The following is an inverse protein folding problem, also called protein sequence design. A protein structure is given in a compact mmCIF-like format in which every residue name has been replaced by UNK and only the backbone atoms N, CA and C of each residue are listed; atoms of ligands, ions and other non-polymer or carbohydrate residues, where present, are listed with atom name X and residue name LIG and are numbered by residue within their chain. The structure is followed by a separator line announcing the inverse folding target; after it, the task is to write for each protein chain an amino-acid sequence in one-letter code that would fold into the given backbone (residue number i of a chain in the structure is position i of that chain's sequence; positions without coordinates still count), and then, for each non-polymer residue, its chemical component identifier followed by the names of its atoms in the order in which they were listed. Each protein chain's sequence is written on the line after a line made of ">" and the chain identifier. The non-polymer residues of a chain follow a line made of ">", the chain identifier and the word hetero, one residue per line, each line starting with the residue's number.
data_IF_485709849707
#
_entry.id   IF_485709849707
#
_cell.length_a   1.000
_cell.length_b   1.000
_cell.length_c   1.000
_cell.angle_alpha   90.00
_cell.angle_beta   90.00
_cell.angle_gamma   90.00
#
_symmetry.space_group_name_H-M   'P 1'
#
loop_
_entity.id
_entity.type
_entity.pdbx_description
1 polymer ?
#
# COMPACT_ATOMS: atom_id res chain seq x y z
N UNK A 1 10.44 -29.03 13.50
CA UNK A 1 8.99 -29.89 13.82
C UNK A 1 8.17 -29.07 14.69
N UNK A 2 7.16 -28.92 14.39
CA UNK A 2 6.34 -27.80 15.14
C UNK A 2 6.17 -27.95 16.34
N UNK A 3 6.01 -27.51 17.40
CA UNK A 3 5.67 -27.90 18.97
C UNK A 3 3.57 -27.92 19.37
N UNK A 4 3.56 -29.64 19.60
CA UNK A 4 2.37 -29.42 19.69
C UNK A 4 1.34 -28.75 20.46
N UNK A 5 1.75 -27.81 21.55
CA UNK A 5 1.26 -26.88 22.66
C UNK A 5 1.63 -25.54 21.81
N UNK A 6 1.72 -24.97 21.08
CA UNK A 6 1.88 -24.22 19.99
C UNK A 6 0.66 -24.17 19.08
N UNK A 7 1.10 -25.22 18.39
CA UNK A 7 -0.34 -25.47 17.29
C UNK A 7 -1.50 -25.70 18.24
N UNK A 8 -1.85 -26.19 19.32
CA UNK A 8 -3.41 -26.14 20.08
C UNK A 8 -3.60 -25.06 20.61
N UNK A 9 -2.53 -24.48 21.15
CA UNK A 9 -2.58 -23.11 21.20
C UNK A 9 -3.28 -22.36 20.19
N UNK A 10 -2.60 -22.14 19.05
CA UNK A 10 -3.25 -21.14 17.74
C UNK A 10 -4.27 -21.56 17.12
N UNK A 11 -5.22 -22.99 17.69
CA UNK A 11 -5.79 -23.46 17.41
C UNK A 11 -7.31 -23.57 18.20
N UNK A 12 -7.31 -22.46 19.25
CA UNK A 12 -8.18 -22.75 20.08
C UNK A 12 -8.52 -21.23 19.84
N UNK A 13 -7.60 -20.61 19.09
CA UNK A 13 -8.55 -18.75 18.60
C UNK A 13 -7.07 -17.88 18.53
N UNK A 14 -7.16 -16.72 17.73
CA UNK A 14 -6.21 -16.07 17.52
C UNK A 14 -6.31 -14.82 19.01
N UNK A 15 -7.68 -14.90 19.55
CA UNK A 15 -7.73 -13.97 20.69
C UNK A 15 -6.95 -14.60 21.47
N UNK A 16 -6.95 -16.43 21.98
CA UNK A 16 -6.37 -17.02 23.11
C UNK A 16 -4.58 -17.04 22.91
N UNK A 17 -4.44 -17.09 21.69
CA UNK A 17 -3.13 -17.22 21.34
C UNK A 17 -2.53 -15.55 21.32
N UNK A 18 -2.99 -14.52 20.87
CA UNK A 18 -2.62 -13.29 21.60
C UNK A 18 -2.66 -12.96 23.06
N UNK A 19 -3.32 -13.30 23.46
CA UNK A 19 -3.82 -13.16 25.20
C UNK A 19 -2.42 -13.67 25.83
N UNK A 20 -1.98 -14.78 25.26
CA UNK A 20 -0.79 -15.80 25.73
C UNK A 20 0.60 -15.52 25.13
N UNK A 21 0.74 -14.50 24.29
CA UNK A 21 1.92 -13.81 23.61
C UNK A 21 2.27 -12.46 24.65
N UNK A 22 1.06 -11.68 25.21
CA UNK A 22 1.39 -10.94 26.12
C UNK A 22 1.89 -11.19 27.43
N UNK A 23 1.85 -12.65 27.96
CA UNK A 23 2.33 -12.74 29.01
C UNK A 23 3.62 -13.78 28.80
N UNK A 24 3.79 -14.40 27.22
CA UNK A 24 4.94 -15.07 27.01
C UNK A 24 5.87 -14.77 25.83
N UNK A 25 6.20 -12.93 25.73
CA UNK A 25 6.61 -11.87 24.54
C UNK A 25 8.24 -13.00 24.47
N UNK A 26 8.64 -13.08 25.04
CA UNK A 26 9.94 -13.83 25.41
C UNK A 26 10.04 -15.28 24.61
N UNK A 27 9.04 -16.53 24.89
CA UNK A 27 9.08 -17.28 23.71
C UNK A 27 9.19 -17.53 22.80
N UNK A 28 9.45 -17.88 21.63
CA UNK A 28 9.44 -17.86 20.37
C UNK A 28 8.73 -19.23 20.31
N UNK A 29 7.59 -19.02 19.40
CA UNK A 29 6.43 -19.94 19.13
C UNK A 29 7.27 -20.53 17.73
N UNK A 30 7.39 -22.15 18.04
CA UNK A 30 7.11 -22.90 16.77
C UNK A 30 6.14 -23.79 16.49
N UNK A 31 6.06 -23.17 15.08
CA UNK A 31 5.14 -23.62 14.22
C UNK A 31 5.50 -24.08 13.13
N UNK A 32 6.52 -24.86 12.72
CA UNK A 32 7.82 -25.09 11.50
C UNK A 32 7.16 -26.28 11.39
N UNK A 33 6.45 -26.41 9.82
CA UNK A 33 5.75 -27.60 9.11
C UNK A 33 4.81 -27.86 9.40
N UNK A 34 3.96 -26.83 10.38
CA UNK A 34 2.36 -27.12 10.21
C UNK A 34 1.77 -27.01 9.56
N UNK A 35 0.69 -27.62 9.37
CA UNK A 35 -0.64 -27.19 8.40
C UNK A 35 -1.65 -26.65 8.91
N UNK A 36 -1.55 -24.95 8.17
CA UNK A 36 -2.54 -23.90 8.80
C UNK A 36 -2.79 -23.49 7.58
N UNK A 37 -3.08 -24.50 6.44
CA UNK A 37 -3.95 -24.02 5.13
C UNK A 37 -5.02 -23.68 5.88
N UNK A 38 -5.78 -22.76 5.31
CA UNK A 38 -7.20 -21.76 5.26
C UNK A 38 -7.57 -21.77 6.56
N UNK A 39 -6.60 -21.41 7.42
CA UNK A 39 -6.67 -21.18 8.72
C UNK A 39 -7.21 -19.32 9.27
N UNK A 40 -8.06 -19.16 9.42
CA UNK A 40 -8.26 -17.76 10.12
C UNK A 40 -7.23 -17.66 10.93
N UNK A 41 -6.15 -16.56 10.85
CA UNK A 41 -5.31 -15.58 12.01
C UNK A 41 -5.04 -14.03 11.33
N UNK A 42 -5.99 -13.78 11.27
CA UNK A 42 -6.27 -11.89 10.86
C UNK A 42 -6.02 -11.26 12.54
N UNK A 43 -5.15 -10.44 12.34
CA UNK A 43 -4.45 -9.98 13.17
C UNK A 43 -3.62 -10.70 14.65
N UNK A 44 -3.54 -12.17 13.54
CA UNK A 44 -2.21 -13.27 14.95
C UNK A 44 -1.23 -12.38 15.18
N UNK A 45 -0.59 -12.45 16.35
CA UNK A 45 0.86 -11.85 16.96
C UNK A 45 1.30 -13.16 16.57
N UNK A 46 2.60 -13.25 15.41
CA UNK A 46 2.98 -14.53 15.28
C UNK A 46 5.01 -13.89 15.37
N UNK A 47 5.08 -12.90 16.22
CA UNK A 47 6.46 -12.22 16.05
C UNK A 47 7.83 -13.32 16.19
N UNK A 48 8.84 -12.91 15.29
CA UNK A 48 10.16 -13.95 15.92
C UNK A 48 9.74 -15.31 15.37
N UNK A 49 8.19 -15.82 15.14
CA UNK A 49 7.80 -17.02 15.15
C UNK A 49 9.05 -18.29 14.52
N UNK A 50 8.71 -19.76 14.43
CA UNK A 50 9.40 -20.59 13.48
C UNK A 50 8.03 -20.96 12.99
N UNK A 51 8.17 -20.34 11.08
CA UNK A 51 7.15 -20.94 10.88
C UNK A 51 7.80 -21.47 9.21
N UNK A 52 8.95 -22.09 9.32
CA UNK A 52 9.66 -22.59 8.36
C UNK A 52 8.49 -23.96 7.73
N UNK A 53 8.53 -23.55 6.35
CA UNK A 53 7.90 -25.34 5.52
C UNK A 53 6.64 -25.45 6.30
N UNK A 54 6.16 -24.63 6.82
CA UNK A 54 4.47 -24.25 7.22
C UNK A 54 3.36 -23.84 5.93
N UNK A 55 2.33 -24.72 6.05
CA UNK A 55 1.37 -24.30 4.93
C UNK A 55 0.35 -23.34 5.27
N UNK A 56 0.32 -22.51 4.82
CA UNK A 56 -0.70 -21.26 4.90
C UNK A 56 -1.54 -21.20 3.77
N UNK A 57 -1.34 -22.06 2.69
CA UNK A 57 -2.03 -21.73 1.79
C UNK A 57 -3.48 -21.33 1.68
N UNK A 58 -3.94 -20.17 1.24
CA UNK A 58 -5.55 -19.64 1.23
C UNK A 58 -5.73 -19.21 2.85
N UNK A 59 -4.44 -19.37 3.51
CA UNK A 59 -5.35 -18.67 5.10
C UNK A 59 -5.50 -17.10 5.09
N UNK A 60 -6.15 -17.02 5.78
CA UNK A 60 -6.24 -14.87 6.22
C UNK A 60 -5.42 -14.54 7.60
N UNK A 61 -4.21 -14.18 6.90
CA UNK A 61 -3.19 -13.60 7.67
C UNK A 61 -3.10 -12.32 7.44
N UNK A 62 -4.33 -11.39 7.23
CA UNK A 62 -4.39 -10.34 6.87
C UNK A 62 -4.42 -9.60 8.81
N UNK A 63 -4.02 -8.43 8.28
CA UNK A 63 -3.00 -7.18 9.60
C UNK A 63 -2.38 -8.28 10.37
N UNK A 64 -1.95 -9.33 10.38
CA UNK A 64 -0.98 -10.27 11.40
C UNK A 64 0.44 -9.05 11.86
N UNK A 65 0.80 -9.66 12.42
CA UNK A 65 2.05 -9.08 12.98
C UNK A 65 3.37 -10.27 12.89
N UNK A 66 4.09 -10.06 12.01
CA UNK A 66 5.12 -11.17 11.80
C UNK A 66 6.81 -10.73 11.68
N UNK A 67 6.62 -9.92 12.26
CA UNK A 67 8.01 -8.87 12.24
C UNK A 67 9.05 -10.12 12.65
N UNK A 68 10.12 -10.18 11.86
CA UNK A 68 11.12 -11.13 12.48
C UNK A 68 10.82 -12.74 12.55
N UNK A 69 9.77 -12.97 11.74
CA UNK A 69 9.69 -14.50 11.66
C UNK A 69 10.09 -15.30 10.68
N UNK A 70 10.50 -16.06 11.08
CA UNK A 70 11.25 -17.07 9.71
C UNK A 70 10.43 -18.60 8.94
N UNK A 71 9.74 -17.63 7.94
CA UNK A 71 9.23 -18.40 7.10
C UNK A 71 9.64 -19.02 6.01
N UNK A 72 11.28 -19.40 6.11
CA UNK A 72 11.64 -19.89 4.86
C UNK A 72 10.54 -21.39 4.26
N UNK A 73 11.14 -20.96 2.74
CA UNK A 73 10.25 -22.37 2.68
C UNK A 73 8.47 -22.83 2.53
N UNK A 74 8.16 -21.70 3.44
CA UNK A 74 6.53 -21.75 3.86
C UNK A 74 5.50 -21.93 2.46
N UNK A 75 4.54 -21.90 2.70
CA UNK A 75 3.69 -22.58 0.98
C UNK A 75 2.20 -21.16 1.71
N UNK A 76 2.22 -19.62 1.02
CA UNK A 76 1.54 -18.96 1.49
C UNK A 76 0.82 -18.76 0.07
N UNK A 77 0.35 -19.96 -0.94
CA UNK A 77 -0.10 -19.39 -2.19
C UNK A 77 -1.64 -19.23 -1.95
N UNK A 78 -1.92 -17.86 -2.49
CA UNK A 78 -3.28 -17.82 -2.51
C UNK A 78 -3.64 -16.88 -1.30
N UNK A 79 -2.84 -16.81 -0.36
CA UNK A 79 -3.12 -16.13 1.52
C UNK A 79 -3.13 -15.00 1.26
N UNK A 80 -4.19 -14.30 2.17
CA UNK A 80 -4.42 -12.96 2.56
C UNK A 80 -3.48 -12.53 3.54
N UNK A 81 -2.81 -11.49 2.90
CA UNK A 81 -2.00 -11.09 3.48
C UNK A 81 -2.05 -9.76 3.50
N UNK A 82 -3.27 -8.94 3.15
CA UNK A 82 -3.33 -7.63 3.42
C UNK A 82 -3.06 -6.90 4.65
N UNK A 83 -2.03 -5.59 4.49
CA UNK A 83 -1.89 -5.15 6.02
C UNK A 83 -0.98 -5.68 7.19
N UNK A 84 -0.46 -6.93 6.60
CA UNK A 84 0.14 -7.91 7.38
C UNK A 84 1.49 -7.01 7.91
N UNK A 85 2.32 -7.37 9.06
CA UNK A 85 4.18 -6.83 8.82
C UNK A 85 4.86 -7.59 8.40
N UNK A 86 5.54 -7.81 7.87
CA UNK A 86 6.68 -8.77 7.72
C UNK A 86 7.85 -8.29 8.09
N UNK A 87 8.20 -7.46 8.57
CA UNK A 87 9.36 -5.89 8.61
C UNK A 87 10.33 -7.22 9.13
N UNK A 88 12.16 -7.35 8.39
CA UNK A 88 12.82 -8.05 8.74
C UNK A 88 12.26 -9.64 8.96
N UNK A 89 11.47 -10.22 8.22
CA UNK A 89 11.01 -11.46 8.60
C UNK A 89 11.83 -12.23 6.96
N UNK A 90 12.24 -13.63 7.43
CA UNK A 90 13.38 -14.39 6.38
C UNK A 90 12.30 -15.17 5.64
N UNK A 91 11.69 -15.03 4.53
CA UNK A 91 10.24 -15.35 3.44
C UNK A 91 11.82 -15.97 2.25
N UNK A 92 12.58 -16.54 2.69
CA UNK A 92 13.58 -17.02 1.44
C UNK A 92 12.83 -18.38 0.86
N UNK A 93 12.46 -18.22 -0.24
CA UNK A 93 12.19 -19.79 -1.05
C UNK A 93 10.66 -20.00 -1.02
N UNK A 94 9.91 -18.86 -0.37
CA UNK A 94 8.48 -18.98 -0.07
C UNK A 94 7.19 -19.23 -1.66
N UNK A 95 6.35 -19.86 -1.19
CA UNK A 95 5.87 -19.72 -2.85
C UNK A 95 4.33 -18.76 -1.84
N UNK A 96 4.67 -18.04 -2.91
CA UNK A 96 3.54 -16.26 -2.50
C UNK A 96 3.00 -16.09 -3.84
N UNK A 97 2.74 -17.24 -4.78
CA UNK A 97 1.81 -17.40 -6.22
C UNK A 97 0.38 -16.95 -5.51
N UNK A 98 -0.08 -15.62 -6.46
CA UNK A 98 -1.55 -15.39 -6.54
C UNK A 98 -2.17 -14.68 -4.79
N UNK A 99 -0.96 -14.67 -4.19
CA UNK A 99 -0.89 -14.00 -3.04
C UNK A 99 -1.59 -12.13 -2.63
N UNK A 100 -2.31 -12.50 -1.82
CA UNK A 100 -3.09 -10.47 -1.39
C UNK A 100 -2.12 -10.19 -0.48
N UNK A 101 -1.34 -9.07 -1.26
CA UNK A 101 0.08 -8.47 -0.27
C UNK A 101 -0.44 -7.00 -0.31
N UNK A 102 -1.85 -6.88 -0.69
CA UNK A 102 -1.90 -5.01 -0.47
C UNK A 102 -1.35 -4.58 0.71
N UNK A 103 -0.72 -3.40 0.58
CA UNK A 103 -0.34 -2.72 2.19
C UNK A 103 0.55 -3.61 3.05
N UNK A 104 0.77 -4.90 2.64
CA UNK A 104 1.70 -5.11 3.48
C UNK A 104 3.33 -4.46 3.78
N UNK A 105 3.43 -4.35 4.79
CA UNK A 105 4.85 -4.35 5.11
C UNK A 105 6.15 -5.31 5.26
N UNK A 106 7.33 -5.12 4.32
CA UNK A 106 8.45 -5.94 4.09
C UNK A 106 10.10 -5.32 4.37
N UNK A 107 9.79 -4.48 5.04
CA UNK A 107 10.75 -3.64 5.21
C UNK A 107 11.84 -4.84 5.35
N UNK A 108 13.17 -4.33 4.71
CA UNK A 108 14.76 -5.19 5.28
C UNK A 108 14.46 -6.90 5.36
N UNK A 109 13.41 -7.34 4.57
CA UNK A 109 12.26 -8.42 4.36
C UNK A 109 13.87 -9.49 3.90
N UNK A 110 13.16 -10.62 3.66
CA UNK A 110 14.40 -11.63 2.84
C UNK A 110 13.60 -12.22 2.25
N UNK A 111 13.31 -12.17 0.77
CA UNK A 111 12.72 -13.18 -0.03
C UNK A 111 13.15 -13.40 -1.06
N UNK A 112 14.73 -13.80 -0.91
CA UNK A 112 15.21 -13.82 -1.88
C UNK A 112 14.87 -15.81 -2.01
N UNK A 113 14.89 -15.95 -3.25
CA UNK A 113 14.62 -17.36 -4.15
C UNK A 113 12.42 -17.25 -3.77
N UNK A 114 11.87 -16.24 -3.41
CA UNK A 114 10.66 -15.96 -3.44
C UNK A 114 9.49 -16.13 -4.63
N UNK A 115 8.63 -16.94 -4.63
CA UNK A 115 7.87 -16.70 -5.85
C UNK A 115 6.45 -16.17 -5.78
N UNK A 116 6.25 -14.85 -6.43
CA UNK A 116 5.71 -14.10 -5.86
C UNK A 116 4.33 -13.19 -7.56
N UNK A 117 4.71 -14.62 -8.24
CA UNK A 117 4.02 -15.05 -9.30
C UNK A 117 2.35 -14.59 -9.46
N UNK A 118 1.52 -13.48 -10.12
CA UNK A 118 0.96 -13.08 -10.20
C UNK A 118 0.18 -12.80 -8.63
N UNK A 119 0.83 -12.42 -7.81
CA UNK A 119 0.89 -11.91 -6.52
C UNK A 119 0.32 -10.59 -6.52
N UNK A 120 -0.80 -9.33 -5.32
CA UNK A 120 -1.37 -8.47 -5.55
C UNK A 120 -0.57 -7.98 -4.42
N UNK A 121 0.77 -6.68 -4.74
CA UNK A 121 1.46 -5.92 -3.92
C UNK A 121 1.20 -4.34 -4.01
N UNK A 122 -0.03 -4.04 -4.43
CA UNK A 122 -0.77 -2.66 -4.52
C UNK A 122 -0.31 -2.51 -3.33
N UNK A 123 0.70 -0.80 -3.43
CA UNK A 123 1.17 0.29 -2.00
C UNK A 123 1.14 -0.57 -0.58
N UNK A 124 2.40 -1.74 -1.35
CA UNK A 124 3.12 -2.19 -0.34
C UNK A 124 4.56 -1.70 0.12
N UNK A 125 4.91 -1.55 1.26
CA UNK A 125 6.09 -1.39 1.42
C UNK A 125 7.59 -2.44 1.77
N UNK A 126 8.30 -2.44 0.49
CA UNK A 126 9.41 -3.35 0.52
C UNK A 126 11.02 -2.50 0.40
N UNK A 127 10.72 -1.57 1.23
CA UNK A 127 12.26 -0.68 1.31
C UNK A 127 13.33 -1.53 1.94
N UNK A 128 14.70 -1.82 1.54
CA UNK A 128 15.72 -2.44 1.57
C UNK A 128 15.55 -4.09 1.80
N UNK A 129 14.03 -4.72 1.09
CA UNK A 129 13.95 -5.89 0.95
C UNK A 129 15.31 -6.52 -0.14
N UNK A 130 15.27 -7.46 0.00
CA UNK A 130 15.96 -8.42 -0.76
C UNK A 130 14.96 -9.49 -1.46
N UNK A 131 14.86 -9.42 -2.69
CA UNK A 131 14.10 -9.83 -3.90
C UNK A 131 14.95 -10.71 -4.77
N UNK A 132 16.25 -10.81 -4.42
CA UNK A 132 16.98 -11.07 -5.57
C UNK A 132 17.24 -13.09 -5.78
N UNK A 133 16.91 -13.09 -7.16
CA UNK A 133 16.67 -14.07 -8.02
C UNK A 133 15.10 -14.64 -7.76
N UNK A 134 14.32 -13.71 -7.01
CA UNK A 134 12.45 -14.15 -6.82
C UNK A 134 11.92 -13.92 -8.00
N UNK A 135 11.05 -14.94 -8.42
CA UNK A 135 10.09 -14.84 -9.26
C UNK A 135 8.88 -13.66 -9.25
N UNK A 136 8.86 -12.57 -10.00
CA UNK A 136 8.18 -11.69 -9.43
C UNK A 136 6.87 -11.33 -10.66
N UNK A 137 6.76 -12.55 -11.47
CA UNK A 137 5.91 -12.56 -13.10
C UNK A 137 5.01 -11.97 -13.02
N UNK A 138 3.95 -11.28 -13.57
CA UNK A 138 2.53 -10.59 -13.17
C UNK A 138 2.41 -10.13 -12.11
N UNK A 139 3.21 -9.89 -11.55
CA UNK A 139 3.23 -9.31 -10.25
C UNK A 139 1.92 -7.37 -9.86
N UNK A 140 1.28 -7.99 -9.12
CA UNK A 140 0.84 -5.92 -9.28
C UNK A 140 2.09 -5.38 -8.01
N UNK A 141 2.28 -4.68 -8.44
CA UNK A 141 3.47 -3.72 -7.47
C UNK A 141 2.88 -2.09 -7.86
N UNK A 142 1.99 -2.03 -7.97
CA UNK A 142 1.43 -0.56 -8.49
C UNK A 142 1.86 0.49 -7.03
N UNK A 143 2.14 1.23 -7.30
CA UNK A 143 2.72 2.52 -5.57
C UNK A 143 3.10 1.76 -4.86
N UNK A 144 3.90 0.52 -5.22
CA UNK A 144 4.55 0.39 -4.02
C UNK A 144 5.79 1.11 -3.46
N UNK A 145 6.74 0.77 -2.72
CA UNK A 145 7.58 1.92 -2.00
C UNK A 145 8.49 0.54 -1.84
N UNK A 146 9.72 0.60 -3.09
CA UNK A 146 10.75 -0.16 -3.34
C UNK A 146 12.15 0.37 -3.26
N UNK A 147 12.24 1.46 -2.35
CA UNK A 147 13.32 2.14 -2.40
C UNK A 147 14.41 1.06 -1.83
N UNK A 148 15.62 1.14 -2.05
CA UNK A 148 16.80 0.64 -2.07
C UNK A 148 16.61 -1.25 -1.98
N UNK A 149 15.76 -1.52 -2.58
CA UNK A 149 15.11 -3.13 -3.01
C UNK A 149 16.17 -4.11 -3.44
N UNK A 150 16.53 -4.99 -3.53
CA UNK A 150 17.48 -5.60 -4.44
C UNK A 150 17.03 -6.94 -5.05
N UNK A 151 16.71 -6.64 -6.52
CA UNK A 151 16.03 -7.37 -7.44
C UNK A 151 17.10 -7.83 -8.21
N UNK A 152 18.24 -8.20 -8.02
CA UNK A 152 19.52 -8.90 -8.89
C UNK A 152 18.66 -9.73 -9.00
N UNK A 153 18.79 -9.95 -10.37
CA UNK A 153 18.57 -11.87 -10.99
C UNK A 153 16.92 -12.06 -11.31
N UNK A 154 16.26 -11.33 -10.36
CA UNK A 154 14.78 -11.20 -10.15
C UNK A 154 13.68 -11.38 -11.73
N UNK A 155 12.91 -11.88 -11.80
CA UNK A 155 11.73 -12.19 -13.08
C UNK A 155 10.80 -11.30 -12.88
N UNK A 156 10.87 -9.65 -13.30
CA UNK A 156 9.83 -9.11 -13.07
C UNK A 156 8.58 -8.87 -14.62
N UNK A 157 8.92 -9.88 -15.44
CA UNK A 157 8.26 -9.98 -16.88
C UNK A 157 6.95 -10.05 -16.49
N UNK A 158 6.23 -8.85 -17.44
CA UNK A 158 4.68 -8.54 -17.43
C UNK A 158 4.40 -8.07 -16.22
N UNK A 159 4.93 -7.52 -14.97
CA UNK A 159 5.07 -7.17 -13.82
C UNK A 159 4.36 -5.33 -13.73
N UNK A 160 3.70 -5.34 -13.01
CA UNK A 160 2.59 -3.72 -12.80
C UNK A 160 3.63 -2.75 -12.03
N UNK A 161 4.73 -2.29 -12.02
CA UNK A 161 5.66 -1.34 -11.41
C UNK A 161 4.78 0.06 -11.59
N UNK A 162 3.65 0.68 -12.14
CA UNK A 162 2.95 2.01 -12.41
C UNK A 162 3.13 2.83 -10.89
N UNK A 163 3.64 3.35 -11.12
CA UNK A 163 4.02 4.68 -9.95
C UNK A 163 4.90 3.99 -8.90
N UNK A 164 5.64 3.14 -8.60
CA UNK A 164 6.18 2.61 -7.72
C UNK A 164 7.78 3.23 -7.74
N UNK A 165 8.10 3.69 -6.73
CA UNK A 165 9.44 3.94 -6.23
C UNK A 165 10.41 2.83 -5.94
N UNK A 166 11.39 2.97 -6.65
CA UNK A 166 12.52 1.86 -7.02
C UNK A 166 13.72 2.74 -6.84
N UNK A 167 13.49 4.29 -6.25
CA UNK A 167 15.07 4.83 -5.64
C UNK A 167 16.13 3.74 -5.19
N UNK A 168 16.75 3.59 -5.38
CA UNK A 168 18.52 3.33 -5.44
C UNK A 168 18.18 1.65 -5.45
N UNK A 169 17.30 1.12 -6.19
CA UNK A 169 17.03 0.24 -6.31
C UNK A 169 18.45 -0.72 -7.25
N UNK A 170 18.80 -1.68 -6.65
CA UNK A 170 19.52 -3.18 -7.45
C UNK A 170 18.69 -4.30 -8.26
N UNK A 171 18.86 -3.25 -9.41
CA UNK A 171 18.12 -4.16 -10.71
C UNK A 171 19.21 -4.85 -12.03
N UNK A 172 20.27 -4.79 -11.40
CA UNK A 172 21.08 -5.78 -12.09
C UNK A 172 20.73 -7.10 -12.36
N UNK A 173 20.91 -7.08 -13.96
CA UNK A 173 20.85 -8.61 -14.44
C UNK A 173 18.98 -8.97 -14.16
N UNK A 174 18.16 -8.15 -14.25
CA UNK A 174 16.75 -8.09 -14.48
C UNK A 174 16.34 -9.08 -15.59
N UNK A 175 15.05 -9.93 -15.18
CA UNK A 175 14.12 -9.81 -16.73
C UNK A 175 12.92 -9.08 -16.29
N UNK A 176 12.87 -8.24 -17.55
CA UNK A 176 11.45 -7.08 -16.94
C UNK A 176 11.14 -7.10 -19.03
N UNK A 177 10.55 -8.42 -19.39
CA UNK A 177 9.97 -8.08 -20.47
C UNK A 177 8.25 -7.83 -20.30
N UNK A 178 7.73 -6.71 -21.01
CA UNK A 178 6.34 -6.62 -21.05
C UNK A 178 6.45 -5.74 -19.74
N UNK A 179 7.29 -5.49 -18.58
CA UNK A 179 7.40 -4.73 -17.55
C UNK A 179 6.54 -3.27 -17.46
N UNK A 180 5.83 -2.53 -17.36
CA UNK A 180 5.07 -1.67 -16.70
C UNK A 180 5.86 -0.58 -15.87
N UNK A 181 6.70 0.14 -16.26
CA UNK A 181 7.48 1.14 -15.51
C UNK A 181 6.80 2.45 -15.46
N UNK A 182 5.44 2.74 -16.09
CA UNK A 182 5.45 4.23 -16.15
C UNK A 182 4.65 4.86 -14.87
N UNK A 183 5.40 6.10 -14.79
CA UNK A 183 5.40 6.81 -13.89
C UNK A 183 6.20 6.58 -12.56
N UNK A 184 7.03 5.24 -12.76
CA UNK A 184 8.09 4.93 -12.03
C UNK A 184 8.76 5.69 -11.50
N UNK A 185 9.49 5.95 -10.38
CA UNK A 185 10.85 6.60 -10.07
C UNK A 185 12.14 5.47 -9.84
N UNK A 186 12.70 5.78 -10.96
CA UNK A 186 14.05 5.01 -11.07
C UNK A 186 15.50 5.92 -10.78
N UNK A 187 15.52 6.57 -9.94
CA UNK A 187 16.52 7.13 -9.49
C UNK A 187 17.63 7.28 -8.55
N UNK A 188 18.66 6.83 -8.86
CA UNK A 188 19.62 5.63 -8.37
C UNK A 188 19.59 4.65 -8.65
N UNK A 189 18.79 4.05 -9.17
CA UNK A 189 18.99 2.41 -9.65
C UNK A 189 20.10 2.03 -10.11
N UNK A 190 20.78 0.40 -10.38
CA UNK A 190 22.03 -0.13 -10.78
C UNK A 190 21.54 -0.48 -11.97
N UNK A 191 21.63 -0.17 -13.13
CA UNK A 191 20.92 -0.44 -14.69
C UNK A 191 22.42 -1.37 -15.10
N UNK A 192 22.58 -2.33 -14.91
CA UNK A 192 23.34 -3.50 -15.97
C UNK A 192 22.44 -4.75 -16.11
N UNK A 193 23.10 -4.69 -17.60
CA UNK A 193 22.53 -6.79 -18.32
C UNK A 193 21.27 -6.33 -17.80
N UNK A 194 19.98 -6.13 -17.92
CA UNK A 194 18.88 -5.91 -18.12
C UNK A 194 18.39 -6.64 -19.56
N UNK A 195 17.68 -7.55 -19.11
CA UNK A 195 16.89 -8.37 -20.23
C UNK A 195 15.39 -8.00 -20.55
N UNK A 196 15.21 -6.85 -21.62
CA UNK A 196 13.95 -6.27 -21.77
C UNK A 196 13.81 -6.46 -23.65
N UNK A 197 12.38 -6.67 -23.66
CA UNK A 197 11.81 -6.05 -25.03
C UNK A 197 11.32 -4.57 -25.43
N UNK A 198 10.80 -4.75 -26.67
CA UNK A 198 9.96 -3.32 -27.19
C UNK A 198 8.84 -3.00 -26.17
N UNK A 199 8.18 -4.09 -25.85
CA UNK A 199 6.86 -3.91 -25.23
C UNK A 199 7.14 -3.86 -23.65
N UNK A 200 8.23 -2.93 -22.85
CA UNK A 200 8.29 -2.04 -21.71
C UNK A 200 7.78 -0.92 -21.87
N UNK A 201 7.21 -0.71 -20.70
CA UNK A 201 6.20 0.65 -20.40
C UNK A 201 6.85 1.82 -19.68
N UNK A 202 7.87 2.75 -20.67
CA UNK A 202 8.58 3.23 -19.66
C UNK A 202 7.97 4.87 -20.26
N UNK A 203 6.77 4.93 -19.69
CA UNK A 203 6.05 6.26 -20.13
C UNK A 203 6.01 6.96 -18.67
N UNK A 204 6.44 8.62 -18.97
CA UNK A 204 6.50 9.48 -17.55
C UNK A 204 7.44 8.51 -16.75
N UNK A 205 8.35 8.06 -17.09
CA UNK A 205 9.67 7.51 -15.87
C UNK A 205 10.19 8.80 -15.30
N UNK A 206 10.31 8.79 -14.00
CA UNK A 206 11.07 9.91 -13.77
C UNK A 206 12.58 9.12 -12.87
N UNK A 207 13.38 9.66 -13.35
CA UNK A 207 15.11 9.72 -13.36
C UNK A 207 15.83 10.39 -13.22
N UNK A 208 16.57 11.01 -11.90
CA UNK A 208 17.24 11.87 -12.15
C UNK A 208 18.84 11.64 -12.47
N UNK A 209 19.28 10.31 -12.03
CA UNK A 209 20.42 9.66 -12.29
C UNK A 209 20.69 8.12 -12.28
N UNK A 210 21.33 7.30 -12.64
CA UNK A 210 21.56 5.94 -12.76
C UNK A 210 23.09 5.48 -12.74
N UNK A 211 23.46 4.25 -12.12
CA UNK A 211 24.69 3.71 -12.08
C UNK A 211 24.23 2.75 -13.24
N UNK A 212 25.92 2.65 -13.51
CA UNK A 212 26.22 1.53 -14.65
C UNK A 212 27.34 0.34 -13.54
N UNK A 213 27.45 -0.85 -13.85
CA UNK A 213 28.52 -1.55 -13.21
C UNK A 213 27.81 -2.00 -12.08
N UNK A 214 28.52 -3.01 -11.42
CA UNK A 214 28.56 -3.63 -9.66
C UNK A 214 28.78 -2.65 -8.99
N UNK A 215 28.15 -2.16 -8.37
CA UNK A 215 28.47 -1.40 -6.72
C UNK A 215 28.32 -0.05 -7.22
N UNK A 216 27.74 0.42 -7.59
CA UNK A 216 27.46 2.14 -8.05
C UNK A 216 29.05 2.68 -8.60
N UNK A 217 29.79 1.80 -9.28
CA UNK A 217 30.55 2.29 -9.99
C UNK A 217 30.55 3.79 -10.98
N UNK A 218 29.75 3.41 -11.88
CA UNK A 218 29.67 4.72 -13.00
C UNK A 218 27.97 5.11 -13.24
N UNK A 219 28.30 6.71 -12.66
CA UNK A 219 27.29 7.31 -12.17
C UNK A 219 26.76 8.21 -13.78
N UNK A 220 25.18 7.85 -14.35
CA UNK A 220 25.34 8.56 -15.65
C UNK A 220 23.89 9.47 -14.85
N UNK A 221 23.61 10.73 -15.58
CA UNK A 221 24.89 11.59 -16.30
C UNK A 221 26.01 11.13 -15.26
N UNK A 222 27.38 11.50 -15.48
CA UNK A 222 28.25 12.08 -14.78
C UNK A 222 28.28 12.64 -13.34
N UNK A 223 27.51 13.94 -14.09
CA UNK A 223 27.38 15.16 -12.90
C UNK A 223 26.08 15.30 -13.21
N UNK A 224 25.15 16.01 -12.45
CA UNK A 224 23.63 16.90 -12.50
C UNK A 224 22.42 15.82 -12.79
N UNK A 225 21.14 16.01 -13.48
CA UNK A 225 20.46 15.01 -13.33
C UNK A 225 20.24 14.61 -15.44
N UNK A 226 19.73 13.52 -15.67
CA UNK A 226 19.00 13.89 -16.73
C UNK A 226 17.85 14.62 -16.79
N UNK A 227 18.11 15.55 -18.42
CA UNK A 227 17.10 15.85 -18.96
C UNK A 227 15.86 15.50 -19.03
N UNK A 228 14.02 16.21 -19.15
CA UNK A 228 13.57 15.39 -19.52
C UNK A 228 13.32 14.18 -21.19
N UNK A 229 13.01 13.15 -20.62
CA UNK A 229 13.38 11.96 -21.81
C UNK A 229 14.61 11.87 -22.40
N UNK A 230 15.68 12.30 -21.53
CA UNK A 230 17.05 11.62 -21.54
C UNK A 230 17.34 10.63 -21.42
N UNK A 231 16.95 10.06 -20.04
CA UNK A 231 17.22 8.51 -19.70
C UNK A 231 16.28 7.44 -20.73
N UNK A 232 15.60 7.91 -20.87
CA UNK A 232 14.75 6.89 -21.99
C UNK A 232 15.62 6.80 -23.13
N UNK A 233 16.09 8.00 -24.12
CA UNK A 233 17.19 7.90 -24.85
C UNK A 233 18.63 6.77 -24.48
N UNK A 234 18.93 7.32 -23.30
CA UNK A 234 19.79 6.39 -22.79
C UNK A 234 19.60 4.94 -22.33
N UNK A 235 18.49 4.83 -21.49
CA UNK A 235 18.15 3.44 -21.59
C UNK A 235 17.99 2.57 -23.07
N UNK A 236 17.10 3.58 -23.73
CA UNK A 236 17.12 2.32 -25.31
C UNK A 236 18.08 2.31 -25.98
N UNK A 237 19.11 3.07 -26.01
CA UNK A 237 20.96 3.11 -26.46
C UNK A 237 21.61 1.92 -25.92
N UNK A 238 21.36 1.98 -24.63
CA UNK A 238 21.82 0.76 -23.93
C UNK A 238 21.72 -0.41 -24.05
N UNK A 239 20.19 -0.84 -25.00
CA UNK A 239 19.38 -2.09 -24.94
C UNK A 239 20.09 -2.04 -26.33
N UNK A 240 19.88 -1.28 -27.36
CA UNK A 240 19.91 -1.73 -28.37
C UNK A 240 21.62 -1.86 -28.41
N UNK A 241 22.76 -1.19 -27.95
CA UNK A 241 23.72 -1.74 -27.90
C UNK A 241 24.12 -3.26 -27.22
N UNK A 242 22.87 -3.32 -25.77
CA UNK A 242 23.32 -5.31 -25.67
C UNK A 242 23.09 -6.72 -26.87
N UNK A 243 22.47 -5.83 -28.26
CA UNK A 243 22.15 -7.20 -29.32
C UNK A 243 21.28 -7.88 -28.83
N UNK A 244 20.65 -7.87 -28.27
CA UNK A 244 19.50 -9.05 -27.72
C UNK A 244 18.15 -8.49 -28.40
N UNK A 245 18.11 -8.41 -29.65
CA UNK A 245 16.98 -8.58 -30.51
C UNK A 245 16.77 -10.04 -30.73
N UNK A 246 17.07 -11.01 -29.31
CA UNK A 246 16.52 -12.41 -30.18
C UNK A 246 15.09 -12.57 -28.96
N UNK A 247 14.19 -12.58 -29.75
CA UNK A 247 12.99 -12.69 -29.77
C UNK A 247 12.46 -14.20 -29.26
N UNK A 248 13.58 -15.23 -28.77
CA UNK A 248 13.35 -16.21 -27.81
C UNK A 248 13.28 -16.27 -26.40
N UNK A 249 12.33 -16.22 -25.82
CA UNK A 249 12.23 -16.03 -24.04
C UNK A 249 13.22 -17.40 -24.15
N UNK A 250 14.23 -16.90 -22.43
CA UNK A 250 15.35 -17.79 -22.52
C UNK A 250 14.13 -18.98 -21.68
N UNK A 251 13.76 -19.97 -22.57
CA UNK A 251 13.09 -20.99 -22.29
C UNK A 251 14.03 -22.44 -21.79
N UNK A 252 14.49 -21.43 -20.49
CA UNK A 252 14.78 -22.41 -19.42
C UNK A 252 15.20 -21.96 -18.06
N UNK A 253 14.24 -21.08 -17.48
CA UNK A 253 13.59 -21.04 -16.17
C UNK A 253 13.66 -22.59 -15.50
N UNK A 254 14.59 -23.28 -15.00
CA UNK A 254 13.99 -24.93 -14.71
C UNK A 254 12.62 -24.10 -13.69
N UNK A 255 11.79 -24.78 -13.56
CA UNK A 255 10.95 -24.63 -12.47
C UNK A 255 11.28 -25.84 -11.79
N UNK A 256 11.94 -24.93 -10.68
CA UNK A 256 12.19 -25.37 -9.46
C UNK A 256 10.88 -26.00 -9.07
N UNK A 257 10.49 -27.07 -9.52
CA UNK A 257 9.39 -27.61 -8.94
C UNK A 257 10.44 -28.37 -7.92
N UNK A 258 10.24 -27.82 -6.95
CA UNK A 258 10.80 -28.45 -5.49
C UNK A 258 9.86 -29.39 -5.22
N UNK A 259 9.71 -30.63 -5.82
CA UNK A 259 9.36 -31.85 -5.28
C UNK A 259 10.33 -31.66 -3.47
N UNK A 260 9.51 -31.49 -2.63
CA UNK A 260 9.76 -31.97 -1.51
C UNK A 260 10.14 -33.60 -1.30
N UNK A 261 11.17 -34.06 -1.77
CA UNK A 261 11.63 -35.17 -1.31
C UNK A 261 12.20 -35.25 -0.01
N UNK A 262 11.37 -35.44 0.93
CA UNK A 262 12.04 -35.55 2.44
C UNK A 262 13.61 -36.79 2.34
N UNK A 263 14.75 -35.99 2.34
CA UNK A 263 15.94 -36.41 2.42
C UNK A 263 16.34 -35.82 4.34
N UNK A 264 16.12 -36.76 5.09
CA UNK A 264 16.64 -36.77 6.44
C UNK A 264 18.00 -37.01 6.56
N UNK A 265 18.92 -36.61 7.38
CA UNK A 265 20.28 -36.99 7.49
C UNK A 265 21.49 -36.46 6.75
N UNK A 266 21.98 -35.19 6.40
CA UNK A 266 23.17 -34.85 6.88
C UNK A 266 23.49 -33.70 7.08
N UNK A 267 23.16 -32.68 7.75
CA UNK A 267 24.19 -31.54 8.01
C UNK A 267 24.58 -31.20 9.41
N UNK A 268 25.82 -31.37 9.58
CA UNK A 268 26.62 -30.94 11.26
C UNK A 268 27.23 -29.32 10.67
N UNK A 269 26.33 -28.59 11.91
CA UNK A 269 27.27 -27.35 11.47
C UNK A 269 28.12 -26.98 12.31
N UNK A 270 29.30 -26.26 11.62
CA UNK A 270 30.41 -25.46 11.88
C UNK A 270 29.93 -24.71 12.38
N UNK A 271 30.22 -24.17 13.94
CA UNK A 271 30.34 -22.89 14.57
C UNK A 271 31.37 -21.60 14.07
N UNK A 272 30.64 -20.62 13.53
CA UNK A 272 31.22 -19.74 13.49
C UNK A 272 31.30 -18.77 14.62
N UNK A 273 32.56 -18.87 15.53
CA UNK A 273 32.44 -18.00 17.59
C UNK A 273 31.52 -16.54 17.19
N UNK A 274 31.33 -16.12 18.15
CA UNK A 274 30.65 -14.87 18.49
C UNK A 274 31.46 -14.40 19.94
N UNK A 275 32.35 -13.38 20.00
CA UNK A 275 33.07 -13.54 21.21
C UNK A 275 32.39 -12.77 21.92
N UNK A 276 32.31 -13.61 23.46
CA UNK A 276 31.29 -12.60 24.52
C UNK A 276 32.47 -11.27 25.22
N UNK A 277 31.90 -10.26 25.73
CA UNK A 277 32.65 -9.41 26.93
C UNK A 277 32.83 -10.19 28.22
N UNK A 278 33.96 -10.45 28.62
CA UNK A 278 34.15 -10.87 29.73
C UNK A 278 33.65 -9.75 31.35
N UNK A 279 33.08 -10.40 32.11
CA UNK A 279 33.14 -10.24 33.33
C UNK A 279 34.19 -9.65 34.46
N UNK A 280 34.34 -8.45 35.23
CA UNK A 280 34.57 -8.91 37.13
C UNK A 280 35.50 -7.74 37.16
N UNK A 281 34.76 -6.72 37.78
CA UNK A 281 35.61 -6.68 39.40
C UNK A 281 34.30 -6.53 40.52
N UNK A 282 35.00 -7.27 41.82
CA UNK A 282 34.66 -7.58 42.75
C UNK A 282 34.15 -6.53 44.23
N UNK A 283 33.10 -6.33 44.56
CA UNK A 283 32.86 -5.97 46.16
C UNK A 283 33.69 -5.79 47.47
N UNK A 284 33.09 -5.53 48.46
CA UNK A 284 31.73 -4.54 48.87
C UNK A 284 32.24 -3.65 49.96
N UNK A 285 31.20 -3.26 50.95
CA UNK A 285 30.93 -3.02 52.05
C UNK A 285 29.78 -2.16 52.38
N UNK A 286 28.28 -3.01 53.32
CA UNK A 286 28.24 -2.63 54.87
C UNK A 286 26.58 -1.19 55.11
N UNK A 287 26.31 -1.79 55.28
CA UNK A 287 24.48 -0.93 55.41
C UNK A 287 24.44 0.12 56.92
N UNK A 288 23.29 0.24 57.30
CA UNK A 288 22.05 0.24 57.47
C UNK A 288 20.99 1.31 57.58
N UNK A 289 19.78 0.92 57.51
CA UNK A 289 18.85 1.40 58.42
C UNK A 289 17.78 2.64 58.20
N UNK A 290 16.54 2.98 58.06
CA UNK A 290 15.31 3.21 58.29
C UNK A 290 13.97 2.97 58.02
N UNK A 291 13.40 2.10 58.77
CA UNK A 291 11.74 2.13 58.86
C UNK A 291 10.74 2.94 59.50
N UNK A 292 9.64 2.48 59.36
CA UNK A 292 8.48 3.48 59.79
C UNK A 292 8.13 4.78 59.71
N UNK A 293 7.09 5.19 59.40
CA UNK A 293 5.56 4.76 60.28
C UNK A 293 4.59 4.42 59.57
N UNK A 294 3.49 3.86 60.34
CA UNK A 294 2.36 3.64 60.04
C UNK A 294 1.10 4.69 60.50
N UNK A 295 0.02 4.34 59.91
CA UNK A 295 -1.37 5.19 60.53
C UNK A 295 -2.20 4.81 59.63
N UNK A 296 -3.34 3.73 60.17
CA UNK A 296 -4.57 3.36 60.24
C UNK A 296 -5.47 4.93 60.57
N UNK A 297 -6.35 4.93 59.91
CA UNK A 297 -8.21 5.05 60.23
C UNK A 297 -9.03 5.12 59.40
N UNK A 298 -10.25 4.95 59.98
CA UNK A 298 -11.34 4.17 59.23
C UNK A 298 -12.86 4.80 58.45
N UNK A 299 -13.03 4.09 57.57
CA UNK A 299 -14.81 4.31 57.43
C UNK A 299 -15.48 5.60 57.05
N UNK A 300 -15.94 6.56 55.66
CA UNK A 300 -17.17 6.27 55.85
C UNK A 300 -17.92 7.17 54.73
N UNK A 301 -19.05 6.94 54.20
CA UNK A 301 -20.09 7.61 53.63
C UNK A 301 -19.74 8.52 52.34
N UNK A 302 -20.30 7.90 50.92
CA UNK A 302 -21.23 8.57 49.60
C UNK A 302 -20.99 9.74 49.58
N UNK A 303 -21.76 10.03 48.10
CA UNK A 303 -20.87 10.94 47.07
C UNK A 303 -21.51 12.65 47.12
N UNK A 304 -20.51 13.63 47.06
CA UNK A 304 -21.08 15.03 46.47
C UNK A 304 -20.38 15.49 44.84
N UNK A 305 -21.06 15.38 44.04
CA UNK A 305 -20.57 16.83 42.42
C UNK A 305 -20.26 18.31 43.24
N UNK A 306 -19.72 18.61 42.05
CA UNK A 306 -20.26 19.89 41.63
C UNK A 306 -20.61 19.98 40.31
N UNK A 307 -22.12 19.86 39.88
CA UNK A 307 -22.61 20.42 38.48
C UNK A 307 -21.96 21.99 38.05
N UNK A 308 -22.50 21.62 36.76
CA UNK A 308 -22.73 23.27 36.11
C UNK A 308 -23.78 22.29 34.73
N UNK A 309 -24.60 21.98 35.05
CA UNK A 309 -25.64 22.39 33.83
C UNK A 309 -26.99 23.16 34.33
N UNK A 310 -27.33 23.93 33.37
CA UNK A 310 -28.38 24.78 32.95
C UNK A 310 -28.94 25.33 32.11
N UNK A 311 -28.74 25.13 30.89
CA UNK A 311 -30.46 25.06 30.13
C UNK A 311 -30.87 24.54 29.07
N UNK A 312 -31.93 23.82 29.37
CA UNK A 312 -33.39 23.10 28.41
C UNK A 312 -34.08 23.80 27.73
N UNK A 313 -34.60 24.54 27.49
CA UNK A 313 -36.05 24.68 26.77
C UNK A 313 -36.30 25.21 24.99
N UNK A 314 -36.82 23.90 25.09
CA UNK A 314 -38.00 23.75 24.09
C UNK A 314 -38.11 24.59 22.24
N UNK A 315 -38.35 23.70 21.58
CA UNK A 315 -38.54 24.37 19.94
C UNK A 315 -40.06 23.93 19.67
N UNK A 316 -40.55 24.70 18.98
CA UNK A 316 -41.79 24.86 18.82
C UNK A 316 -41.93 24.38 17.03
N UNK A 317 -43.44 23.65 16.99
CA UNK A 317 -43.76 23.59 15.80
C UNK A 317 -44.00 24.50 14.62
N UNK A 318 -44.15 24.28 13.36
CA UNK A 318 -44.45 25.20 12.49
C UNK A 318 -46.11 25.07 12.46
N UNK A 319 -46.65 26.09 11.88
CA UNK A 319 -48.32 26.09 11.73
C UNK A 319 -48.47 25.97 10.30
N UNK A 320 -49.93 25.45 10.08
CA UNK A 320 -50.98 25.42 9.06
C UNK A 320 -50.71 25.75 7.89
N UNK A 321 -51.11 25.49 6.61
CA UNK A 321 -51.98 26.17 5.36
C UNK A 321 -53.66 26.62 5.57
N UNK A 322 -53.27 27.97 4.81
CA UNK A 322 -54.92 28.54 4.39
C UNK A 322 -54.68 28.71 2.89
N UNK A 323 -55.96 28.01 2.63
CA UNK A 323 -56.63 28.36 0.93
C UNK A 323 -56.96 29.49 1.41
N UNK A 324 -56.85 30.52 0.39
CA UNK A 324 -58.01 31.29 -0.75
C UNK A 324 -57.96 31.79 -1.33
N UNK A 325 -59.01 31.72 -2.56
CA UNK A 325 -59.10 32.56 -3.96
C UNK A 325 -59.68 33.80 -3.98
N UNK A 326 -59.27 34.55 -5.31
CA UNK A 326 -60.01 34.85 -6.35
C UNK A 326 -59.11 35.89 -6.95
N UNK A 327 -59.85 36.01 -8.16
CA UNK A 327 -59.82 37.14 -9.66
C UNK A 327 -60.04 38.53 -9.32
N UNK A 328 -59.59 39.06 -10.22
CA UNK A 328 -60.36 40.30 -11.38
C UNK A 328 -59.09 41.04 -11.40
N UNK A 329 -59.91 41.38 -12.81
CA UNK A 329 -59.09 42.85 -13.58
C UNK A 329 -58.33 42.71 -15.00
N UNK A 330 -59.05 42.78 -15.92
CA UNK A 330 -59.05 42.85 -17.05
C UNK A 330 -58.29 44.14 -17.56
N UNK A 331 -57.93 44.76 -18.67
CA UNK A 331 -58.17 45.60 -19.69
C UNK A 331 -56.51 46.38 -19.62
N UNK A 332 -55.86 46.89 -20.87
CA UNK A 332 -56.14 46.93 -22.39
C UNK A 332 -54.45 47.15 -23.35
N UNK A 333 -55.10 46.33 -24.30
CA UNK A 333 -54.36 46.66 -25.53
C UNK A 333 -53.38 47.78 -25.63
N UNK A 334 -52.02 47.63 -26.83
CA UNK A 334 -51.76 47.65 -27.94
C UNK A 334 -50.52 46.97 -28.38
N UNK A 335 -50.40 47.32 -29.82
CA UNK A 335 -50.27 45.58 -30.74
C UNK A 335 -49.00 45.83 -31.13
N UNK A 336 -48.82 43.84 -31.50
CA UNK A 336 -47.80 43.58 -32.10
C UNK A 336 -47.06 43.98 -33.69
N UNK A 337 -46.52 44.12 -34.12
CA UNK A 337 -45.29 43.70 -35.41
C UNK A 337 -45.55 42.59 -35.77
N UNK A 338 -45.91 42.08 -36.77
CA UNK A 338 -45.66 41.26 -38.17
C UNK A 338 -44.36 40.50 -37.71
N UNK A 339 -44.48 39.19 -37.98
CA UNK A 339 -43.28 38.04 -38.06
C UNK A 339 -42.91 37.77 -39.62
N UNK A 340 -41.94 38.81 -39.40
CA UNK A 340 -41.10 39.02 -40.75
C UNK A 340 -40.30 37.22 -41.05
N UNK A 341 -40.92 36.24 -41.95
CA UNK A 341 -40.33 35.54 -42.08
C UNK A 341 -38.63 34.98 -42.88
N UNK A 342 -37.89 35.30 -41.83
CA UNK A 342 -36.15 35.28 -42.28
C UNK A 342 -36.00 33.86 -41.49
N UNK A 343 -35.58 33.09 -42.42
CA UNK A 343 -35.03 31.42 -42.56
C UNK A 343 -33.23 32.06 -42.65
N UNK A 344 -32.57 32.77 -41.65
CA UNK A 344 -31.32 32.04 -41.46
C UNK A 344 -31.31 32.08 -40.07
N UNK A 345 -30.17 31.18 -39.42
CA UNK A 345 -29.82 30.94 -38.37
C UNK A 345 -29.74 32.16 -37.88
N UNK A 346 -29.40 32.63 -36.60
CA UNK A 346 -29.51 33.61 -35.60
C UNK A 346 -27.75 33.67 -35.82
N UNK A 347 -26.65 34.30 -36.30
CA UNK A 347 -25.50 34.55 -36.61
C UNK A 347 -24.75 34.56 -34.95
N UNK A 348 -25.57 34.13 -34.19
CA UNK A 348 -24.74 33.71 -32.43
C UNK A 348 -25.46 31.95 -32.26
N UNK A 349 -25.73 31.75 -33.13
CA UNK A 349 -26.58 30.27 -32.58
C UNK A 349 -25.50 29.28 -32.16
N UNK A 350 -23.62 29.32 -32.49
CA UNK A 350 -22.55 28.72 -32.44
C UNK A 350 -22.13 29.23 -30.60
N UNK A 351 -22.75 30.03 -30.39
CA UNK A 351 -22.63 31.29 -29.11
C UNK A 351 -23.27 30.83 -28.11
N UNK A 352 -24.61 30.61 -28.88
CA UNK A 352 -26.01 30.51 -27.72
C UNK A 352 -25.48 29.10 -27.38
N UNK A 353 -25.06 27.67 -28.36
CA UNK A 353 -25.06 26.67 -28.11
C UNK A 353 -23.73 26.70 -27.06
N UNK A 354 -22.65 26.62 -27.40
CA UNK A 354 -21.71 26.60 -26.61
C UNK A 354 -22.02 27.52 -25.06
N UNK A 355 -22.80 28.76 -24.82
CA UNK A 355 -23.50 29.15 -23.68
C UNK A 355 -24.06 27.96 -22.93
N UNK A 356 -25.28 27.57 -23.78
CA UNK A 356 -25.60 26.34 -23.27
C UNK A 356 -25.17 24.91 -22.98
N UNK A 357 -24.51 24.74 -23.47
CA UNK A 357 -23.63 23.57 -23.48
C UNK A 357 -22.49 23.87 -21.98
N UNK A 358 -21.99 25.10 -21.78
CA UNK A 358 -21.17 25.30 -20.28
C UNK A 358 -22.16 25.42 -19.68
N UNK A 359 -23.55 25.96 -19.17
CA UNK A 359 -24.70 25.84 -18.52
C UNK A 359 -25.28 24.19 -17.84
N UNK A 360 -25.43 23.60 -19.10
CA UNK A 360 -25.49 21.89 -18.83
C UNK A 360 -24.35 21.56 -17.87
N UNK A 361 -23.30 21.60 -18.27
CA UNK A 361 -21.82 21.08 -17.91
C UNK A 361 -22.24 21.72 -16.59
N UNK A 362 -22.23 22.64 -15.91
CA UNK A 362 -22.08 23.49 -14.84
C UNK A 362 -23.42 22.88 -14.00
N UNK A 363 -24.85 22.95 -14.44
CA UNK A 363 -25.85 22.24 -13.67
C UNK A 363 -25.52 20.78 -13.69
N UNK A 364 -24.85 20.06 -14.37
CA UNK A 364 -24.16 18.24 -14.40
C UNK A 364 -23.06 18.50 -13.23
N UNK A 365 -22.08 19.00 -13.04
CA UNK A 365 -21.54 19.23 -12.21
C UNK A 365 -21.60 19.18 -11.20
N UNK A 366 -23.02 20.33 -10.80
CA UNK A 366 -24.13 20.95 -9.26
C UNK A 366 -24.74 20.03 -8.83
N UNK A 367 -25.07 18.97 -9.29
CA UNK A 367 -26.55 17.97 -9.72
C UNK A 367 -25.13 17.08 -8.90
N UNK A 368 -24.02 16.72 -9.30
CA UNK A 368 -23.34 15.58 -9.18
C UNK A 368 -22.35 15.78 -7.60
N UNK A 369 -21.98 17.15 -7.67
CA UNK A 369 -21.41 17.87 -6.22
C UNK A 369 -22.44 17.56 -5.00
N UNK A 370 -23.42 17.47 -5.46
CA UNK A 370 -24.80 17.43 -4.66
C UNK A 370 -24.62 15.69 -4.01
N UNK A 371 -24.78 14.62 -4.79
CA UNK A 371 -24.54 13.68 -4.70
C UNK A 371 -23.58 12.99 -4.23
N UNK A 372 -22.08 13.55 -4.10
CA UNK A 372 -20.57 13.08 -3.95
C UNK A 372 -20.23 13.58 -2.99
N UNK A 373 -21.26 15.10 -2.27
CA UNK A 373 -20.21 15.77 -1.25
C UNK A 373 -19.60 15.15 -0.24
N UNK A 374 -20.11 14.47 0.01
CA UNK A 374 -19.47 13.68 1.65
C UNK A 374 -18.50 12.79 1.01
N UNK A 375 -18.64 11.92 -0.11
CA UNK A 375 -17.29 10.84 -0.26
C UNK A 375 -16.14 12.10 -0.72
N UNK A 376 -16.78 12.98 -1.54
CA UNK A 376 -15.78 13.99 -2.34
C UNK A 376 -14.60 14.82 -0.83
N UNK A 377 -15.30 15.05 -0.25
CA UNK A 377 -15.11 16.00 1.25
C UNK A 377 -13.72 14.99 2.05
N UNK A 378 -14.27 13.90 2.10
CA UNK A 378 -14.18 13.03 3.25
C UNK A 378 -12.66 12.61 2.46
N UNK A 379 -12.45 12.30 0.87
CA UNK A 379 -11.50 12.41 0.36
C UNK A 379 -10.03 13.48 -0.02
N UNK A 380 -10.83 14.60 0.22
CA UNK A 380 -9.87 15.87 0.26
C UNK A 380 -9.43 15.92 1.55
N UNK A 381 -10.31 15.69 2.67
CA UNK A 381 -9.62 16.24 4.23
C UNK A 381 -8.61 14.96 4.08
N UNK A 382 -8.79 13.96 4.05
CA UNK A 382 -7.90 12.97 3.81
C UNK A 382 -6.78 13.85 3.35
N UNK A 383 -6.41 13.81 2.09
CA UNK A 383 -5.76 14.59 1.29
C UNK A 383 -4.59 15.57 2.05
N UNK A 384 -5.38 16.52 2.41
CA UNK A 384 -5.13 17.53 3.10
C UNK A 384 -4.28 17.46 4.36
N UNK A 385 -5.32 16.89 5.20
CA UNK A 385 -4.46 16.57 6.47
C UNK A 385 -3.04 15.63 6.48
N UNK A 386 -2.65 15.21 5.32
CA UNK A 386 -1.55 14.40 5.34
C UNK A 386 -0.60 15.32 4.55
N UNK A 387 -1.08 15.99 3.31
CA UNK A 387 -0.20 16.83 3.09
C UNK A 387 0.70 18.22 3.95
N UNK A 388 -0.77 18.35 5.07
CA UNK A 388 -0.23 19.39 6.08
C UNK A 388 1.31 19.05 6.52
N UNK A 389 1.14 17.55 6.53
CA UNK A 389 2.80 17.07 7.26
C UNK A 389 3.28 16.01 6.98
N UNK A 390 3.12 16.09 5.40
CA UNK A 390 4.35 15.38 4.45
C UNK A 390 4.46 16.39 3.35
N UNK A 391 5.87 16.52 2.88
CA UNK A 391 6.08 17.54 2.04
C UNK A 391 5.50 16.57 0.39
N UNK A 392 5.58 17.13 -0.36
CA UNK A 392 4.80 17.18 -1.97
C UNK A 392 5.42 17.45 -3.09
N UNK A 393 6.17 17.90 -2.70
CA UNK A 393 7.07 19.01 -4.01
C UNK A 393 7.70 17.89 -5.11
N UNK A 394 8.15 16.83 -4.80
CA UNK A 394 8.42 15.82 -5.46
C UNK A 394 7.38 14.42 -5.76
N UNK A 395 7.56 13.81 -7.31
CA UNK A 395 6.82 13.11 -7.37
C UNK A 395 7.00 12.24 -6.31
N UNK A 396 8.15 11.53 -5.27
CA UNK A 396 8.60 10.30 -4.54
C UNK A 396 7.70 10.84 -3.25
N UNK A 397 7.83 12.33 -2.89
CA UNK A 397 6.63 12.70 -1.36
C UNK A 397 4.83 12.10 -1.73
N UNK A 398 4.60 13.01 -3.24
CA UNK A 398 3.42 12.82 -3.40
C UNK A 398 3.30 11.17 -3.08
N UNK A 399 3.70 10.13 -4.00
CA UNK A 399 3.81 8.77 -3.57
C UNK A 399 3.22 8.27 -2.31
N UNK A 400 4.18 8.21 -1.19
CA UNK A 400 4.18 8.37 -0.01
C UNK A 400 2.85 9.13 0.61
N UNK A 401 2.86 9.92 0.22
CA UNK A 401 1.44 11.00 1.25
C UNK A 401 0.19 9.97 0.36
N UNK A 402 -0.02 9.84 -0.80
CA UNK A 402 -1.35 8.58 -1.58
C UNK A 402 -0.97 7.42 -0.42
N UNK A 403 0.34 6.47 0.02
CA UNK A 403 0.51 5.24 0.21
C UNK A 403 0.11 5.98 1.68
N UNK A 404 0.16 6.88 2.49
CA UNK A 404 -0.57 6.95 3.90
C UNK A 404 -1.95 7.21 3.55
N UNK A 405 -2.48 7.66 3.23
CA UNK A 405 -4.13 8.42 2.64
C UNK A 405 -4.53 7.00 2.25
N UNK A 406 -4.14 5.81 1.47
CA UNK A 406 -4.38 4.58 1.50
C UNK A 406 -4.98 3.64 2.55
N UNK A 407 -2.94 3.60 3.82
CA UNK A 407 -3.01 2.99 5.12
C UNK A 407 -4.17 3.85 5.79
N UNK A 408 -4.74 4.83 5.91
CA UNK A 408 -5.45 6.13 6.89
C UNK A 408 -7.05 5.28 6.60
N UNK A 409 -7.16 5.36 5.32
CA UNK A 409 -8.44 5.26 5.01
C UNK A 409 -8.86 3.54 5.01
N UNK A 410 -7.82 2.64 5.13
CA UNK A 410 -7.94 0.97 5.18
C UNK A 410 -8.41 0.95 6.75
N UNK A 411 -7.32 1.61 7.56
CA UNK A 411 -7.57 1.61 8.93
C UNK A 411 -8.68 2.19 9.40
N UNK A 412 -9.89 2.83 8.54
CA UNK A 412 -10.67 3.15 8.93
C UNK A 412 -12.26 3.17 8.45
N UNK A 413 -12.94 2.30 8.98
CA UNK A 413 -13.81 1.34 8.26
C UNK A 413 -14.60 2.34 7.61
N UNK A 414 -15.77 3.02 8.25
CA UNK A 414 -16.44 3.92 7.89
C UNK A 414 -15.69 4.68 6.70
N UNK A 415 -15.13 5.38 6.86
CA UNK A 415 -14.50 6.05 5.60
C UNK A 415 -13.64 5.20 4.38
N UNK A 416 -13.34 3.73 4.83
CA UNK A 416 -13.05 3.35 3.96
C UNK A 416 -14.63 2.45 2.96
N UNK A 417 -15.87 2.09 3.36
CA UNK A 417 -16.65 2.28 3.51
C UNK A 417 -17.60 3.31 1.84
N UNK A 418 -17.56 4.52 2.73
CA UNK A 418 -17.89 5.64 2.06
C UNK A 418 -16.91 5.37 1.08
N UNK A 419 -15.56 5.65 0.90
CA UNK A 419 -14.49 5.99 -0.25
C UNK A 419 -15.00 5.25 -1.65
N UNK A 420 -15.19 3.58 -1.31
CA UNK A 420 -15.28 3.11 -2.20
C UNK A 420 -16.91 2.11 -2.44
N UNK A 421 -17.41 2.76 -1.95
CA UNK A 421 -18.69 2.74 -2.40
C UNK A 421 -19.06 3.79 -3.39
N UNK A 422 -18.34 5.14 -3.51
CA UNK A 422 -18.52 6.19 -4.02
C UNK A 422 -17.95 5.86 -5.27
N UNK A 423 -16.28 5.00 -5.17
CA UNK A 423 -15.79 5.05 -6.19
C UNK A 423 -16.37 4.06 -6.82
N UNK A 424 -17.34 3.00 -6.84
CA UNK A 424 -17.79 1.92 -6.76
C UNK A 424 -19.33 2.68 -7.78
N UNK A 425 -20.11 3.45 -7.25
CA UNK A 425 -20.86 3.95 -7.83
C UNK A 425 -20.79 5.29 -8.76
N UNK A 426 -19.87 6.37 -8.87
CA UNK A 426 -19.17 7.26 -9.40
C UNK A 426 -18.26 6.91 -10.22
N UNK A 427 -17.34 6.22 -10.19
CA UNK A 427 -16.28 5.89 -11.28
C UNK A 427 -15.00 7.11 -10.39
N UNK A 428 -13.69 6.44 -10.55
CA UNK A 428 -12.50 7.25 -10.11
C UNK A 428 -12.35 8.95 -11.28
N UNK A 429 -13.16 8.88 -12.41
CA UNK A 429 -12.92 9.87 -13.28
C UNK A 429 -13.98 10.92 -12.89
N UNK A 430 -14.95 10.84 -12.46
CA UNK A 430 -16.07 11.74 -11.79
C UNK A 430 -15.97 11.98 -10.58
N UNK A 431 -15.13 11.43 -9.72
CA UNK A 431 -14.68 11.81 -8.52
C UNK A 431 -13.37 12.35 -8.50
N UNK A 432 -12.44 12.46 -9.39
CA UNK A 432 -11.25 13.21 -9.54
C UNK A 432 -11.53 14.62 -10.01
N UNK A 433 -12.84 14.28 -11.08
CA UNK A 433 -13.03 15.77 -10.94
C UNK A 433 -13.80 17.21 -10.15
N UNK A 434 -14.24 16.22 -9.13
CA UNK A 434 -15.24 16.71 -7.79
C UNK A 434 -13.83 17.05 -6.59
N UNK A 435 -13.11 16.54 -6.33
CA UNK A 435 -11.97 16.25 -5.26
C UNK A 435 -11.22 17.40 -5.75
N UNK A 436 -11.19 18.24 -5.11
CA UNK A 436 -10.38 19.81 -5.34
C UNK A 436 -8.82 19.47 -4.61
N UNK A 437 -8.03 18.18 -5.39
CA UNK A 437 -7.25 18.35 -4.66
C UNK A 437 -5.59 17.89 -5.57
N UNK A 438 -4.87 18.31 -5.20
CA UNK A 438 -3.69 17.70 -6.28
C UNK A 438 -3.03 16.31 -6.30
N UNK A 439 -3.56 15.42 -5.20
CA UNK A 439 -3.22 14.04 -5.01
C UNK A 439 -4.63 13.39 -5.88
N UNK A 440 -5.79 14.07 -5.64
CA UNK A 440 -6.90 12.87 -5.96
C UNK A 440 -6.75 11.59 -7.03
N UNK A 441 -6.15 12.38 -8.31
CA UNK A 441 -6.34 11.34 -9.20
C UNK A 441 -4.96 10.18 -8.85
N UNK A 442 -3.97 10.56 -7.60
CA UNK A 442 -2.83 9.36 -7.93
C UNK A 442 -3.89 8.39 -6.79
N UNK A 443 -4.60 9.08 -5.79
CA UNK A 443 -5.59 8.55 -4.68
C UNK A 443 -6.12 7.88 -5.20
N UNK A 444 -7.19 8.04 -6.34
CA UNK A 444 -7.93 7.58 -6.92
C UNK A 444 -7.66 6.41 -7.63
N UNK A 445 -6.66 6.26 -8.66
CA UNK A 445 -6.05 5.60 -9.04
C UNK A 445 -5.50 4.23 -8.41
N UNK A 446 -4.96 4.72 -7.37
CA UNK A 446 -4.41 4.11 -6.22
C UNK A 446 -5.54 2.75 -6.00
N UNK A 447 -6.81 3.00 -5.49
CA UNK A 447 -7.97 2.50 -4.86
C UNK A 447 -8.73 1.83 -5.70
N UNK A 448 -8.68 2.60 -7.09
CA UNK A 448 -9.82 1.05 -8.37
C UNK A 448 -8.81 -0.07 -8.32
#
# INVERSE_FOLDING_TARGET
>A
MADDRHIALLKQGVEGWNQWRESNYLIVPDLSGADLSRANLNHVNLTGAYLCETDLRMANVSEADLTGANLRGANLRGANLRGTTLNQANLAGTDLSGAHLMLVNLIEANLTWANLSEANLKVANLTGANLSEANVKMANLSGANLSEVNFRLANLSEANLRMANLSGANLEKIQALKTDFSKAILTGVCLDSWQTNSEVNLTDVICDYVYIGIGEEERRPAQGNFAPGEFINFLRNSLNKAGLTNPNPVTSVQNYDVAIEANSSNWSPTLVEIPEPSEAIQNPIISPNLSQEVGKFTESTQPVSPNWLQRIETIPEPPQAASFNSSQGIEKSSPLPQVANNNYPPANLPKEIMEVEQILKGIERDLSRSKWSEVTEEIKKLLQDLTAIYPTNTPLEKVIVVAAAIKQMEGNSPLKATIMNGVKEAGTEILNELVEHPLSKIFLAAIE
#
